data_IF_441883425463
#
_entry.id   IF_441883425463
#
_cell.length_a   1.000
_cell.length_b   1.000
_cell.length_c   1.000
_cell.angle_alpha   90.00
_cell.angle_beta   90.00
_cell.angle_gamma   90.00
#
_symmetry.space_group_name_H-M   'P 1'
#
loop_
_entity.id
_entity.type
_entity.pdbx_description
1 polymer ?
#
# COMPACT_ATOMS: atom_id res chain seq x y z
N UNK A 1 3.55 -36.81 -11.87
CA UNK A 1 3.27 -36.94 -13.95
C UNK A 1 4.00 -35.67 -13.56
N UNK A 2 5.39 -35.64 -13.80
CA UNK A 2 6.61 -35.09 -13.78
C UNK A 2 7.23 -34.84 -14.82
N UNK A 3 7.73 -33.53 -15.45
CA UNK A 3 8.68 -33.76 -16.57
C UNK A 3 8.64 -34.39 -17.77
N UNK A 4 7.25 -34.00 -18.78
CA UNK A 4 7.38 -33.85 -20.22
C UNK A 4 7.76 -32.49 -20.40
N UNK A 5 7.40 -31.35 -20.03
CA UNK A 5 7.43 -30.21 -20.40
C UNK A 5 7.62 -28.89 -20.02
N UNK A 6 8.66 -28.66 -19.39
CA UNK A 6 9.15 -27.51 -18.19
C UNK A 6 9.12 -26.30 -18.35
N UNK A 7 9.22 -26.06 -19.80
CA UNK A 7 8.61 -24.71 -20.65
C UNK A 7 7.51 -24.04 -20.79
N UNK A 8 6.78 -25.19 -21.21
CA UNK A 8 5.27 -25.41 -21.26
C UNK A 8 4.75 -24.90 -19.65
N UNK A 9 5.26 -25.72 -18.80
CA UNK A 9 4.72 -25.07 -17.14
C UNK A 9 5.00 -23.75 -16.75
N UNK A 10 6.52 -23.30 -17.17
CA UNK A 10 7.07 -22.09 -17.34
C UNK A 10 5.81 -21.20 -17.47
N UNK A 11 5.32 -21.29 -19.03
CA UNK A 11 4.69 -20.16 -19.60
C UNK A 11 3.45 -20.09 -19.56
N UNK A 12 2.00 -21.36 -18.47
CA UNK A 12 1.43 -21.46 -18.10
C UNK A 12 1.25 -20.40 -16.77
N UNK A 13 2.57 -20.78 -15.83
CA UNK A 13 2.53 -19.85 -14.49
C UNK A 13 2.75 -18.19 -15.15
N UNK A 14 3.35 -18.19 -15.71
CA UNK A 14 3.16 -16.62 -16.28
C UNK A 14 1.97 -16.15 -16.66
N UNK A 15 1.24 -16.77 -17.81
CA UNK A 15 0.71 -16.50 -18.09
C UNK A 15 -1.10 -16.92 -17.23
N UNK A 16 -0.68 -17.22 -15.93
CA UNK A 16 -1.69 -16.59 -15.28
C UNK A 16 -1.44 -15.64 -14.01
N UNK A 17 0.14 -15.75 -13.65
CA UNK A 17 0.73 -14.77 -13.15
C UNK A 17 0.08 -13.10 -13.73
N UNK A 18 -0.04 -13.14 -15.18
CA UNK A 18 -0.19 -11.67 -15.79
C UNK A 18 -1.73 -10.94 -15.67
N UNK A 19 -2.53 -11.45 -15.35
CA UNK A 19 -3.96 -10.98 -14.89
C UNK A 19 -3.78 -10.47 -13.64
N UNK A 20 -3.18 -11.20 -13.01
CA UNK A 20 -2.94 -10.74 -11.12
C UNK A 20 -2.35 -9.77 -10.90
N UNK A 21 -1.33 -9.71 -11.76
CA UNK A 21 -0.18 -8.23 -11.59
C UNK A 21 -1.04 -7.11 -11.94
N UNK A 22 -1.62 -7.42 -13.59
CA UNK A 22 -2.40 -6.25 -13.82
C UNK A 22 -3.55 -6.03 -13.22
N UNK A 23 -4.39 -6.39 -12.48
CA UNK A 23 -5.29 -6.47 -11.68
C UNK A 23 -4.71 -5.76 -9.90
N UNK A 24 -3.29 -6.15 -9.96
CA UNK A 24 -2.88 -5.58 -8.34
C UNK A 24 -2.49 -3.92 -9.31
N UNK A 25 -1.56 -4.18 -9.60
CA UNK A 25 -1.26 -2.88 -10.78
C UNK A 25 -2.36 -1.40 -10.90
N UNK A 26 -3.59 -2.00 -11.39
CA UNK A 26 -4.49 -1.25 -11.88
C UNK A 26 -5.39 -0.63 -10.33
N UNK A 27 -5.48 -1.58 -9.54
CA UNK A 27 -6.04 -0.94 -8.07
C UNK A 27 -5.18 0.16 -7.33
N UNK A 28 -3.63 -0.66 -7.39
CA UNK A 28 -2.36 0.66 -7.06
C UNK A 28 -2.58 2.01 -7.98
N UNK A 29 -2.33 1.77 -9.05
CA UNK A 29 -2.92 3.11 -9.48
C UNK A 29 -3.68 4.25 -9.76
N UNK A 30 -5.34 3.25 -9.43
CA UNK A 30 -6.40 3.91 -9.53
C UNK A 30 -6.42 4.63 -7.17
N UNK A 31 -5.33 3.67 -6.56
CA UNK A 31 -5.39 4.75 -5.43
C UNK A 31 -4.45 5.91 -5.44
N UNK A 32 -3.34 5.66 -6.40
CA UNK A 32 -2.68 6.54 -6.12
C UNK A 32 -3.04 7.65 -7.14
N UNK A 33 -4.06 7.54 -7.78
CA UNK A 33 -4.61 8.76 -8.87
C UNK A 33 -5.93 9.11 -8.00
N UNK A 34 -6.28 8.82 -6.69
CA UNK A 34 -7.07 9.14 -5.73
C UNK A 34 -6.28 10.41 -4.57
N UNK A 35 -4.97 9.77 -3.95
CA UNK A 35 -4.43 10.34 -3.73
C UNK A 35 -3.69 11.94 -3.94
N UNK A 36 -2.94 11.48 -5.23
CA UNK A 36 -2.04 12.62 -6.09
C UNK A 36 -3.36 13.30 -6.58
N UNK A 37 -4.10 13.86 -6.41
CA UNK A 37 -4.91 15.30 -6.58
C UNK A 37 -4.90 16.85 -7.47
N UNK A 38 -5.16 17.21 -8.01
CA UNK A 38 -4.89 18.63 -8.20
C UNK A 38 -4.46 19.54 -7.39
N UNK A 39 -5.42 19.74 -6.14
CA UNK A 39 -5.39 20.04 -5.01
C UNK A 39 -3.75 19.38 -4.26
N UNK A 40 -4.09 18.85 -4.30
CA UNK A 40 -2.40 18.18 -3.51
C UNK A 40 -1.28 17.94 -4.68
N UNK A 41 -0.85 19.09 -5.44
CA UNK A 41 0.40 18.81 -6.22
C UNK A 41 1.17 18.64 -5.83
N UNK A 42 1.13 19.50 -4.61
CA UNK A 42 2.81 20.05 -4.21
C UNK A 42 2.90 19.23 -2.73
N UNK A 43 2.15 17.80 -2.48
CA UNK A 43 2.57 16.84 -1.56
C UNK A 43 4.03 16.32 -1.80
N UNK A 44 4.93 16.35 -1.21
CA UNK A 44 6.46 15.32 -1.16
C UNK A 44 6.15 13.93 -1.66
N UNK A 45 7.33 13.30 -1.99
CA UNK A 45 7.19 12.11 -2.45
C UNK A 45 7.09 11.07 -1.48
N UNK A 46 7.93 11.65 0.02
CA UNK A 46 8.09 10.66 0.85
C UNK A 46 6.33 10.35 1.32
N UNK A 47 6.16 11.64 1.88
CA UNK A 47 4.05 11.41 2.41
C UNK A 47 3.39 10.73 1.47
N UNK A 48 3.73 11.15 0.01
CA UNK A 48 2.97 10.44 -0.99
C UNK A 48 3.09 8.82 -0.83
N UNK A 49 4.28 8.63 -1.03
CA UNK A 49 4.46 6.97 -0.19
C UNK A 49 4.03 6.40 0.69
N UNK A 50 3.66 6.65 1.82
CA UNK A 50 3.74 6.00 3.04
C UNK A 50 2.22 6.43 3.23
N UNK A 51 1.33 7.87 2.10
CA UNK A 51 0.16 7.51 2.15
C UNK A 51 -0.53 6.26 1.31
N UNK A 52 0.31 6.09 0.18
CA UNK A 52 -0.45 4.81 -0.87
C UNK A 52 -0.05 3.72 -0.20
N UNK A 53 1.20 3.15 0.69
CA UNK A 53 0.92 1.87 1.47
C UNK A 53 0.19 2.03 2.31
N UNK A 54 -0.36 2.64 3.45
CA UNK A 54 -1.57 3.32 3.84
C UNK A 54 -3.67 2.55 3.67
N UNK A 55 -3.41 3.26 2.12
CA UNK A 55 -4.13 2.50 1.56
C UNK A 55 -4.19 1.24 0.75
N UNK A 56 -3.04 0.91 0.25
CA UNK A 56 -3.05 -0.19 0.25
C UNK A 56 -3.04 -1.90 1.00
N UNK A 57 -2.91 -1.55 2.23
CA UNK A 57 -2.82 -2.15 3.17
C UNK A 57 -4.23 -1.38 3.96
N UNK A 58 -5.25 -1.23 3.92
CA UNK A 58 -6.21 -0.59 4.24
C UNK A 58 -7.19 -1.53 5.25
N UNK A 59 -7.02 -2.58 4.87
CA UNK A 59 -7.35 -4.12 5.35
C UNK A 59 -7.06 -3.89 6.52
N UNK A 60 -5.62 -4.21 6.77
CA UNK A 60 -4.53 -4.44 7.82
C UNK A 60 -4.76 -3.16 9.10
N UNK A 61 -4.99 -1.65 7.72
CA UNK A 61 -5.03 -0.91 8.76
C UNK A 61 -6.53 -0.49 9.50
N UNK A 62 -7.48 -1.14 8.79
CA UNK A 62 -9.17 -0.90 9.93
C UNK A 62 -8.90 -2.02 10.33
N UNK A 63 -7.83 -2.84 10.70
CA UNK A 63 -8.17 -3.87 12.11
C UNK A 63 -7.33 -2.68 13.28
N UNK A 64 -6.39 -2.23 13.12
CA UNK A 64 -5.71 -1.44 14.21
C UNK A 64 -6.42 -0.53 14.53
N UNK A 65 -6.41 -0.36 16.18
CA UNK A 65 -7.23 0.79 17.41
C UNK A 65 -6.54 2.21 16.44
N UNK A 66 -7.14 2.88 15.59
CA UNK A 66 -6.91 4.22 15.45
C UNK A 66 -6.89 5.12 16.85
N UNK A 67 -8.17 4.99 17.44
CA UNK A 67 -7.54 5.64 19.15
C UNK A 67 -6.03 5.51 19.68
N UNK A 68 -5.92 4.14 19.75
CA UNK A 68 -4.49 4.23 20.45
C UNK A 68 -3.56 4.53 19.84
N UNK A 69 -3.43 4.99 18.24
CA UNK A 69 -2.27 5.49 17.70
C UNK A 69 -2.46 6.91 18.11
N UNK A 70 -3.72 7.41 17.95
CA UNK A 70 -4.21 9.07 18.29
C UNK A 70 -3.27 9.58 19.59
N UNK A 71 -3.63 8.64 20.64
CA UNK A 71 -3.30 8.89 21.92
C UNK A 71 -1.49 8.58 21.80
N UNK A 72 -1.08 7.74 21.22
CA UNK A 72 0.19 7.99 21.69
C UNK A 72 0.92 8.59 20.59
N UNK A 73 0.62 8.73 19.83
CA UNK A 73 0.94 9.94 18.94
C UNK A 73 0.97 11.38 19.74
N UNK A 74 -0.06 11.75 20.13
CA UNK A 74 0.10 12.97 21.30
C UNK A 74 0.91 12.78 22.27
N UNK A 75 1.04 11.59 23.18
CA UNK A 75 1.98 11.53 24.17
C UNK A 75 3.41 11.64 23.55
N UNK A 76 3.92 11.16 22.62
CA UNK A 76 4.97 11.41 21.60
C UNK A 76 5.04 13.21 21.08
N UNK A 77 4.26 13.96 20.83
CA UNK A 77 4.26 15.42 20.71
C UNK A 77 3.70 16.37 22.40
N UNK A 78 3.17 15.63 22.73
CA UNK A 78 3.09 16.43 23.76
C UNK A 78 4.92 16.79 24.49
N UNK A 79 4.41 18.28 24.38
CA UNK A 79 5.84 19.23 24.71
C UNK A 79 6.40 18.81 26.13
N UNK A 80 6.93 17.83 27.09
CA UNK A 80 7.36 17.68 28.23
C UNK A 80 7.98 18.93 29.18
N UNK A 81 7.29 19.42 29.64
CA UNK A 81 7.75 21.06 30.23
C UNK A 81 8.20 20.04 31.60
N UNK A 82 9.41 20.06 31.88
CA UNK A 82 10.06 19.37 33.13
C UNK A 82 9.87 20.83 33.79
N UNK A 83 9.13 20.45 34.87
CA UNK A 83 9.15 21.93 36.16
C UNK A 83 10.21 21.36 37.03
#
# INVERSE_FOLDING_TARGET
MSCTFPNIEILLKIFLTIPLSNTSGERSFSLLKRIKNYFRSTMGEQKLNNLAVLYLEQEIMNSVDTAKIIDEFARSKARKKFI
#
